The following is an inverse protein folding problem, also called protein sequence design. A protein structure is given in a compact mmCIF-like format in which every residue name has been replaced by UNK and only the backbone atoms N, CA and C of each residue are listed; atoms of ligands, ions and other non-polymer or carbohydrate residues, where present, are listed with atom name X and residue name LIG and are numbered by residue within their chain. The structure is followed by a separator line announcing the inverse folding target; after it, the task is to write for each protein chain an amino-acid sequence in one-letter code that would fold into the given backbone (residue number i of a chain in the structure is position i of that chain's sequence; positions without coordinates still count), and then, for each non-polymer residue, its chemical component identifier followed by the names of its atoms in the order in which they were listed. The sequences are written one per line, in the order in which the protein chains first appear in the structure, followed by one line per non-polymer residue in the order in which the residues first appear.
data_IF_800311687148
#
_entry.id   IF_800311687148
#
_cell.length_a   1.000
_cell.length_b   1.000
_cell.length_c   1.000
_cell.angle_alpha   90.00
_cell.angle_beta   90.00
_cell.angle_gamma   90.00
#
_symmetry.space_group_name_H-M   'P 1'
#
loop_
_entity.id
_entity.type
_entity.pdbx_description
1 polymer ?
#
# COMPACT_ATOMS: atom_id res chain seq x y z
N UNK A 1 -32.31 -31.91 0.81
CA UNK A 1 -30.99 -31.22 0.40
C UNK A 1 -30.02 -31.95 0.49
N UNK A 2 -29.89 -33.39 -0.28
CA UNK A 2 -29.07 -34.16 0.79
C UNK A 2 -27.84 -34.30 -0.95
N UNK A 3 -28.17 -34.05 -2.08
CA UNK A 3 -27.85 -34.32 -3.23
C UNK A 3 -26.42 -33.59 -3.35
N UNK A 4 -26.52 -31.75 -2.78
CA UNK A 4 -24.79 -31.67 -2.61
C UNK A 4 -24.17 -31.77 -1.65
N UNK A 5 -24.24 -32.15 -0.51
CA UNK A 5 -23.73 -33.12 0.15
C UNK A 5 -22.77 -34.70 -0.14
N UNK A 6 -23.32 -35.13 -0.69
CA UNK A 6 -23.07 -36.76 -1.72
C UNK A 6 -21.85 -35.88 -2.59
N UNK A 7 -22.05 -34.76 -3.36
CA UNK A 7 -20.96 -34.17 -4.54
C UNK A 7 -19.87 -33.70 -3.80
N UNK A 8 -20.08 -33.32 -2.69
CA UNK A 8 -19.14 -32.33 -2.00
C UNK A 8 -17.76 -33.39 -1.64
N UNK A 9 -18.53 -34.62 -0.56
CA UNK A 9 -17.95 -35.81 -0.13
C UNK A 9 -17.01 -36.70 -1.20
N UNK A 10 -17.51 -36.84 -2.19
CA UNK A 10 -16.88 -37.66 -3.61
C UNK A 10 -15.93 -36.73 -4.17
N UNK A 11 -15.84 -35.39 -3.98
CA UNK A 11 -15.19 -34.24 -4.62
C UNK A 11 -13.72 -34.24 -3.29
N UNK A 12 -13.91 -34.40 -2.14
CA UNK A 12 -12.87 -34.51 -0.85
C UNK A 12 -12.21 -35.97 -1.35
N UNK A 13 -13.13 -37.07 -1.34
CA UNK A 13 -12.04 -38.48 -1.54
C UNK A 13 -11.53 -38.70 -2.88
N UNK A 14 -11.28 -37.52 -3.75
CA UNK A 14 -10.96 -37.78 -4.99
C UNK A 14 -10.08 -36.77 -4.86
N UNK A 15 -9.54 -35.68 -3.81
CA UNK A 15 -8.17 -34.63 -3.92
C UNK A 15 -7.34 -35.99 -3.03
N UNK A 16 -8.27 -36.53 -1.98
CA UNK A 16 -7.35 -37.43 -0.88
C UNK A 16 -6.80 -38.41 -1.20
N UNK A 17 -7.29 -39.17 -2.60
CA UNK A 17 -6.50 -39.75 -3.40
C UNK A 17 -5.59 -39.87 -4.39
N UNK A 18 -5.78 -38.51 -4.86
CA UNK A 18 -4.88 -37.49 -5.72
C UNK A 18 -3.68 -37.02 -5.25
N UNK A 19 -3.61 -37.35 -3.93
CA UNK A 19 -2.09 -36.75 -3.10
C UNK A 19 -1.18 -37.77 -3.60
N UNK A 20 0.00 -37.64 -4.46
CA UNK A 20 1.20 -38.45 -5.05
C UNK A 20 2.13 -39.11 -3.83
N UNK A 21 1.78 -39.95 -2.90
CA UNK A 21 3.14 -40.59 -2.67
C UNK A 21 4.77 -40.06 -2.45
N UNK A 22 4.86 -39.29 -2.01
CA UNK A 22 6.27 -38.97 -2.22
C UNK A 22 7.23 -39.50 -2.44
N UNK A 23 7.93 -40.34 -3.47
CA UNK A 23 9.02 -41.39 -3.49
C UNK A 23 10.04 -40.69 -3.21
N UNK A 24 10.28 -41.60 -2.12
CA UNK A 24 12.10 -41.60 -1.70
C UNK A 24 13.03 -41.78 -2.47
N UNK A 25 12.98 -40.87 -3.32
CA UNK A 25 14.31 -40.70 -3.90
C UNK A 25 15.96 -40.85 -3.03
N UNK A 26 16.39 -41.88 -2.76
CA UNK A 26 17.84 -41.58 -1.98
C UNK A 26 18.68 -40.85 -2.80
N UNK A 27 18.92 -39.67 -2.00
CA UNK A 27 19.91 -38.98 -2.96
C UNK A 27 21.49 -39.69 -2.67
N UNK A 28 21.69 -39.21 -3.98
CA UNK A 28 23.34 -39.33 -4.28
C UNK A 28 23.94 -38.08 -3.51
N UNK A 29 25.24 -38.07 -3.34
CA UNK A 29 25.70 -36.87 -2.19
C UNK A 29 26.27 -35.49 -2.70
N UNK A 30 24.65 -34.48 -2.88
CA UNK A 30 25.37 -33.57 -3.13
C UNK A 30 25.40 -32.22 -2.51
N UNK A 31 26.38 -31.55 -1.92
CA UNK A 31 26.96 -30.61 -1.61
C UNK A 31 26.46 -29.48 -0.86
N UNK A 32 25.68 -29.69 0.55
CA UNK A 32 24.56 -28.81 1.27
C UNK A 32 24.85 -27.33 1.05
N UNK A 33 25.76 -26.92 0.42
CA UNK A 33 26.23 -25.83 0.46
C UNK A 33 25.26 -24.76 -1.29
N UNK A 34 24.44 -25.45 -1.81
CA UNK A 34 24.20 -25.37 -3.26
C UNK A 34 22.83 -25.30 -3.39
N UNK A 35 22.09 -25.83 -2.32
CA UNK A 35 20.81 -25.31 -2.46
C UNK A 35 19.78 -23.87 -2.52
N UNK A 36 19.03 -23.44 -3.75
CA UNK A 36 19.01 -22.38 -3.79
C UNK A 36 17.75 -22.08 -2.89
N UNK A 37 16.88 -23.14 -2.92
CA UNK A 37 15.61 -22.99 -2.48
C UNK A 37 14.79 -22.64 -1.27
N UNK A 38 16.38 -23.01 -0.64
CA UNK A 38 15.50 -22.28 0.90
C UNK A 38 16.09 -20.54 0.91
N UNK A 39 16.03 -19.91 0.27
CA UNK A 39 15.40 -18.81 0.59
C UNK A 39 15.07 -18.72 1.94
N UNK A 40 15.24 -18.27 3.02
CA UNK A 40 14.76 -17.99 4.26
C UNK A 40 13.28 -17.27 4.40
N UNK A 41 12.12 -17.83 4.31
CA UNK A 41 11.02 -17.10 4.46
C UNK A 41 10.97 -16.25 5.92
N UNK A 42 11.28 -15.03 5.34
CA UNK A 42 11.27 -13.83 6.91
C UNK A 42 10.05 -14.54 7.61
N UNK A 43 10.52 -14.91 8.93
CA UNK A 43 9.51 -15.89 10.12
C UNK A 43 9.70 -15.19 10.81
N UNK A 44 10.32 -13.94 11.29
CA UNK A 44 9.87 -12.57 12.16
C UNK A 44 9.31 -11.70 11.71
N UNK A 45 8.70 -10.69 12.62
CA UNK A 45 8.35 -9.52 12.01
C UNK A 45 9.58 -8.26 11.96
N UNK A 46 10.94 -8.86 12.65
CA UNK A 46 12.14 -8.59 12.39
C UNK A 46 12.45 -8.91 10.97
N UNK A 47 12.88 -9.97 10.39
CA UNK A 47 13.08 -10.09 9.17
C UNK A 47 12.69 -9.54 8.42
N UNK A 48 10.72 -9.55 8.44
CA UNK A 48 10.26 -8.72 7.54
C UNK A 48 10.54 -7.08 7.19
N UNK A 49 10.36 -6.46 8.74
CA UNK A 49 10.98 -5.17 8.95
C UNK A 49 12.54 -5.41 7.98
N UNK A 50 13.32 -5.50 8.09
CA UNK A 50 14.82 -5.87 7.84
C UNK A 50 14.67 -5.75 6.30
N UNK A 51 14.15 -6.75 6.21
CA UNK A 51 13.80 -7.04 4.23
C UNK A 51 13.44 -6.09 3.41
N UNK A 52 12.28 -5.32 4.01
CA UNK A 52 11.38 -4.02 3.62
C UNK A 52 12.37 -2.80 3.96
N UNK A 53 13.23 -2.80 4.68
CA UNK A 53 14.43 -2.05 4.97
C UNK A 53 15.36 -1.53 3.73
N UNK A 54 16.00 -2.94 3.62
CA UNK A 54 16.76 -3.40 2.49
C UNK A 54 16.35 -3.18 0.71
N UNK A 55 15.10 -3.03 0.88
CA UNK A 55 14.20 -2.83 -0.69
C UNK A 55 13.81 -1.60 -0.53
N UNK A 56 13.74 -0.88 0.49
CA UNK A 56 13.67 1.11 0.29
C UNK A 56 15.18 0.85 0.23
N UNK A 57 16.00 0.44 0.99
CA UNK A 57 18.00 1.36 0.98
C UNK A 57 17.96 1.01 -0.87
N UNK A 58 17.57 0.19 -1.42
CA UNK A 58 17.69 -0.72 -2.41
C UNK A 58 16.87 0.42 -3.81
N UNK A 59 16.06 0.78 -3.38
CA UNK A 59 15.04 1.44 -4.43
C UNK A 59 15.46 2.75 -5.57
N UNK A 60 15.14 3.22 -6.13
CA UNK A 60 15.18 4.38 -6.59
C UNK A 60 14.35 5.71 -5.57
N UNK A 61 15.59 6.72 -5.02
CA UNK A 61 14.61 7.57 -4.16
C UNK A 61 14.14 8.75 -4.96
N UNK A 62 15.04 9.50 -6.27
CA UNK A 62 14.69 10.03 -6.88
C UNK A 62 13.11 10.31 -7.84
N UNK A 63 13.17 8.68 -8.09
CA UNK A 63 11.34 8.41 -8.35
C UNK A 63 10.37 8.55 -6.99
N UNK A 64 10.84 8.98 -5.65
CA UNK A 64 9.66 9.75 -4.71
C UNK A 64 9.97 11.15 -4.77
N UNK A 65 10.64 11.97 -4.83
CA UNK A 65 11.02 13.65 -5.13
C UNK A 65 10.16 14.21 -5.26
N UNK A 66 9.18 14.16 -6.44
CA UNK A 66 8.31 14.49 -6.62
C UNK A 66 6.99 14.46 -5.76
N UNK A 67 6.58 13.33 -5.75
CA UNK A 67 5.66 13.07 -4.49
C UNK A 67 6.29 13.56 -3.05
N UNK A 68 7.45 13.81 -2.72
CA UNK A 68 7.72 14.06 -1.35
C UNK A 68 7.71 15.75 -1.50
N UNK A 69 7.91 16.50 -2.56
CA UNK A 69 7.89 18.04 -2.56
C UNK A 69 6.68 18.24 -2.84
N UNK A 70 5.64 17.58 -2.84
CA UNK A 70 4.20 17.88 -3.15
C UNK A 70 3.45 18.15 -1.74
N UNK A 71 4.13 17.57 -0.63
CA UNK A 71 3.68 17.99 0.24
C UNK A 71 4.44 19.09 1.06
N UNK A 72 5.90 19.34 0.86
CA UNK A 72 6.42 20.74 1.02
C UNK A 72 5.73 22.29 0.66
N UNK A 73 4.67 22.15 0.66
CA UNK A 73 3.76 24.01 0.50
C UNK A 73 2.84 23.37 1.81
N UNK A 74 2.20 24.73 2.13
CA UNK A 74 1.57 25.23 3.82
C UNK A 74 0.54 24.92 3.23
N UNK A 75 0.07 25.01 2.15
CA UNK A 75 -1.55 25.31 1.62
C UNK A 75 -1.92 23.47 1.11
N UNK A 76 -1.00 23.58 0.66
CA UNK A 76 -1.19 21.54 0.16
C UNK A 76 -1.41 21.00 1.57
N UNK A 77 -0.61 21.10 2.16
CA UNK A 77 -0.56 20.22 4.11
C UNK A 77 -2.58 20.89 4.75
N UNK A 78 -2.48 21.83 4.72
CA UNK A 78 -3.69 21.90 4.81
C UNK A 78 -5.05 21.68 4.08
N UNK A 79 -5.07 22.06 3.15
CA UNK A 79 -5.89 20.83 2.07
C UNK A 79 -5.80 19.47 2.19
N UNK A 80 -4.70 18.93 2.47
CA UNK A 80 -4.50 17.36 2.88
C UNK A 80 -5.21 17.28 4.32
N UNK A 81 -5.07 18.24 5.27
CA UNK A 81 -5.62 18.04 7.07
C UNK A 81 -7.62 17.90 6.84
N UNK A 82 -7.19 19.22 6.08
CA UNK A 82 -9.27 19.56 6.09
C UNK A 82 -10.30 18.02 5.22
N UNK A 83 -9.52 17.64 4.27
CA UNK A 83 -10.14 16.19 3.57
C UNK A 83 -10.29 15.30 4.21
N UNK A 84 -9.11 15.20 5.43
CA UNK A 84 -9.18 14.49 6.01
C UNK A 84 -9.93 14.54 7.06
N UNK A 85 -10.62 15.94 7.73
CA UNK A 85 -11.66 16.12 8.63
C UNK A 85 -12.90 15.93 7.95
N UNK A 86 -13.05 15.69 6.49
CA UNK A 86 -14.36 15.44 5.87
C UNK A 86 -14.51 16.70 5.03
N UNK A 87 -14.07 18.00 4.73
CA UNK A 87 -14.61 18.65 3.87
C UNK A 87 -13.99 18.13 2.33
N UNK A 88 -14.56 17.49 1.47
CA UNK A 88 -13.66 16.97 0.43
C UNK A 88 -14.37 17.51 -0.73
N UNK A 89 -14.49 18.76 -0.83
CA UNK A 89 -15.18 19.44 -2.43
C UNK A 89 -14.62 20.86 -1.79
N UNK A 90 -14.41 21.79 -3.45
CA UNK A 90 -13.51 22.81 -3.57
C UNK A 90 -14.46 24.01 -2.74
N UNK A 91 -15.87 23.51 -2.87
CA UNK A 91 -16.59 25.12 -2.06
C UNK A 91 -16.42 24.89 -0.56
N UNK A 92 -16.16 23.67 0.04
CA UNK A 92 -16.20 23.46 1.54
C UNK A 92 -14.76 24.37 2.03
N UNK A 93 -13.88 23.77 0.87
CA UNK A 93 -12.15 24.11 0.84
C UNK A 93 -12.18 25.67 1.08
N UNK A 94 -13.15 26.08 0.03
CA UNK A 94 -13.05 27.73 0.04
C UNK A 94 -13.31 28.43 0.66
N UNK A 95 -14.36 28.04 2.00
CA UNK A 95 -14.41 28.76 3.16
C UNK A 95 -13.40 28.33 4.31
N UNK A 96 -12.51 27.83 3.92
CA UNK A 96 -11.23 27.78 5.26
C UNK A 96 -10.01 29.28 4.71
N UNK A 97 -9.64 29.04 5.46
CA UNK A 97 -9.09 31.16 5.52
C UNK A 97 -7.63 30.50 5.60
N UNK A 98 -6.80 31.53 4.76
CA UNK A 98 -5.72 30.96 4.12
C UNK A 98 -4.83 30.14 3.24
N UNK A 99 -6.28 29.23 2.46
CA UNK A 99 -6.43 28.69 1.20
C UNK A 99 -5.94 29.19 -0.11
N UNK A 100 -6.24 30.62 -0.05
CA UNK A 100 -6.41 31.49 -1.44
C UNK A 100 -7.56 31.49 -1.98
N UNK A 101 -7.25 31.79 -3.27
CA UNK A 101 -8.49 32.03 -4.34
C UNK A 101 -8.74 30.26 -4.88
N UNK A 102 -10.30 30.26 -4.65
CA UNK A 102 -10.72 29.31 -5.69
C UNK A 102 -9.92 28.58 -6.88
N UNK A 103 -9.66 29.69 -7.87
CA UNK A 103 -8.34 28.92 -8.44
C UNK A 103 -7.12 28.58 -8.16
N UNK A 104 -6.73 28.78 -6.89
CA UNK A 104 -5.33 28.35 -6.67
C UNK A 104 -5.69 27.17 -5.48
N UNK A 105 -6.97 26.87 -4.75
CA UNK A 105 -7.32 25.87 -4.72
C UNK A 105 -7.16 24.49 -5.93
N UNK A 106 -8.45 25.30 -7.09
CA UNK A 106 -8.08 24.04 -7.90
C UNK A 106 -6.24 23.40 -8.48
N UNK A 107 -5.70 24.28 -8.56
CA UNK A 107 -4.45 24.16 -8.96
C UNK A 107 -3.60 23.05 -8.18
N UNK A 108 -3.73 23.76 -6.58
CA UNK A 108 -3.57 22.41 -5.91
C UNK A 108 -3.93 20.90 -5.29
N UNK A 109 -5.03 21.13 -5.97
CA UNK A 109 -6.00 19.75 -5.53
C UNK A 109 -5.69 19.33 -7.16
N UNK A 110 -5.56 19.93 -8.18
CA UNK A 110 -4.76 18.77 -9.33
C UNK A 110 -3.39 19.13 -9.23
N UNK A 111 -2.57 19.64 -8.77
CA UNK A 111 -1.41 18.86 -8.22
C UNK A 111 -1.28 18.13 -7.46
N UNK A 112 -1.98 17.89 -6.20
CA UNK A 112 -1.93 16.64 -5.30
C UNK A 112 -2.62 15.44 -5.74
N UNK A 113 -3.43 15.69 -6.82
CA UNK A 113 -3.60 14.20 -7.59
C UNK A 113 -2.83 13.93 -8.37
N UNK A 114 -1.96 14.40 -9.45
CA UNK A 114 -1.09 14.22 -10.06
C UNK A 114 0.15 13.53 -9.24
N UNK A 115 -0.16 13.91 -7.97
CA UNK A 115 1.21 13.31 -7.29
C UNK A 115 0.68 11.82 -6.12
N UNK A 116 -0.43 11.54 -6.83
CA UNK A 116 -1.08 10.43 -6.09
C UNK A 116 -1.76 10.80 -4.58
N UNK A 117 -1.40 12.08 -4.00
CA UNK A 117 -1.99 12.60 -2.56
C UNK A 117 -3.38 12.29 -2.51
N UNK A 118 -4.03 12.71 -3.50
CA UNK A 118 -5.46 12.66 -3.68
C UNK A 118 -6.07 11.90 -5.03
N UNK A 119 -7.44 11.19 -4.62
CA UNK A 119 -8.27 10.71 -5.54
C UNK A 119 -9.71 11.55 -6.01
N UNK A 120 -10.30 11.29 -7.00
CA UNK A 120 -11.52 11.70 -7.08
C UNK A 120 -12.97 10.84 -6.79
N UNK A 121 -13.12 9.74 -5.88
CA UNK A 121 -14.40 8.70 -5.97
C UNK A 121 -15.49 9.71 -7.06
N UNK A 122 -15.54 11.15 -6.40
CA UNK A 122 -17.08 11.18 -7.00
C UNK A 122 -16.37 12.58 -7.77
N UNK A 123 -17.39 13.10 -8.56
CA UNK A 123 -17.16 14.28 -9.41
C UNK A 123 -16.97 15.33 -8.33
N UNK A 124 -16.02 16.34 -8.82
CA UNK A 124 -16.03 17.05 -7.62
C UNK A 124 -15.66 16.60 -6.11
N UNK A 125 -15.73 15.93 -5.58
CA UNK A 125 -15.06 15.19 -4.20
C UNK A 125 -13.59 14.78 -4.29
N UNK A 126 -12.91 15.07 -3.59
CA UNK A 126 -11.41 14.31 -3.18
C UNK A 126 -11.77 13.94 -1.59
N UNK A 127 -10.61 12.89 -1.91
CA UNK A 127 -10.11 12.11 -0.85
C UNK A 127 -8.63 11.46 -1.22
N UNK A 128 -8.25 11.36 0.62
CA UNK A 128 -6.37 10.92 0.31
C UNK A 128 -6.96 9.26 0.10
N UNK A 129 -6.25 8.53 -0.52
CA UNK A 129 -6.16 7.59 -0.73
C UNK A 129 -5.85 6.63 0.92
N UNK A 130 -6.54 4.88 0.77
CA UNK A 130 -6.55 4.84 1.93
C UNK A 130 -4.80 4.26 2.64
N UNK A 131 -4.20 3.95 1.52
CA UNK A 131 -2.91 3.56 1.45
C UNK A 131 -2.25 4.83 1.57
N UNK A 132 -2.17 5.74 1.45
CA UNK A 132 -1.56 7.10 1.34
C UNK A 132 -1.92 8.02 2.86
N UNK A 133 -2.91 7.56 3.38
CA UNK A 133 -3.30 8.12 4.90
C UNK A 133 -2.35 7.85 5.67
N UNK A 134 -2.11 6.87 5.75
CA UNK A 134 -1.10 6.47 7.05
C UNK A 134 0.12 6.51 7.19
N UNK A 135 0.82 6.65 5.53
CA UNK A 135 2.37 7.13 5.07
C UNK A 135 2.10 8.54 5.80
N UNK A 136 1.37 9.60 4.88
CA UNK A 136 0.81 10.69 5.44
C UNK A 136 1.31 11.27 7.02
N UNK A 137 0.75 10.89 7.62
CA UNK A 137 0.26 10.75 9.56
C UNK A 137 2.44 10.35 9.87
N UNK A 138 2.05 9.09 9.00
CA UNK A 138 3.79 8.78 9.88
C UNK A 138 5.36 9.66 9.44
N UNK A 139 5.28 10.18 8.48
CA UNK A 139 5.76 11.59 7.79
C UNK A 139 5.37 12.51 8.39
N UNK A 140 4.24 13.19 8.50
CA UNK A 140 4.09 14.36 9.66
C UNK A 140 4.35 13.86 11.33
N UNK A 141 4.09 12.98 11.89
CA UNK A 141 4.75 12.48 13.01
C UNK A 141 6.45 12.38 13.50
N UNK A 142 6.76 11.76 11.86
CA UNK A 142 8.51 12.03 12.00
C UNK A 142 8.92 13.17 12.39
N UNK A 143 8.40 14.31 12.19
CA UNK A 143 9.08 15.94 12.33
C UNK A 143 8.12 16.82 13.18
N UNK A 144 7.57 15.93 14.15
CA UNK A 144 7.05 16.38 15.25
C UNK A 144 7.99 16.17 16.33
N UNK A 145 8.98 16.68 16.42
CA UNK A 145 10.09 16.69 17.49
C UNK A 145 10.02 17.68 18.59
#
# INVERSE_FOLDING_TARGET
MDNRLAALERRVAALESAHPQRKKVLPDEADPADDPVLRAVPTTTADVLAARTADVLASDWAARASTLAALGNPVRLTLLREILHGRTTVNALSEVDGLGTTGQIYHHLRHLTAEDWLHTPTRGVFAVPPNKRAALLAILAALET
#
